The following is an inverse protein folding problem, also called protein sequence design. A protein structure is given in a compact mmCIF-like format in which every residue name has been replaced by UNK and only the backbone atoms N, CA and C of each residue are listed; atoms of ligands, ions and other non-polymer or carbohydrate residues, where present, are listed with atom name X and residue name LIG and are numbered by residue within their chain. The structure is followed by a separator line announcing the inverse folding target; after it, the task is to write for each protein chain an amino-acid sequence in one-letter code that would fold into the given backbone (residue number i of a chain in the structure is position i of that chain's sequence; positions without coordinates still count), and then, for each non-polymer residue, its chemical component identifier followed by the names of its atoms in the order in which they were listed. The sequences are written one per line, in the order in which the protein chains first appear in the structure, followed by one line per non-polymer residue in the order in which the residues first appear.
data_IF_475716132761
#
_entry.id   IF_475716132761
#
_cell.length_a   1.000
_cell.length_b   1.000
_cell.length_c   1.000
_cell.angle_alpha   90.00
_cell.angle_beta   90.00
_cell.angle_gamma   90.00
#
_symmetry.space_group_name_H-M   'P 1'
#
loop_
_entity.id
_entity.type
_entity.pdbx_description
1 polymer ?
#
# COMPACT_ATOMS: atom_id res chain seq x y z
N UNK A 1 4.63 2.05 -6.59
CA UNK A 1 4.04 0.68 -7.24
C UNK A 1 5.12 -0.10 -7.70
N UNK A 2 5.13 -1.42 -7.58
CA UNK A 2 5.52 -2.28 -8.17
C UNK A 2 5.61 -2.59 -9.49
N UNK A 3 4.54 -2.58 -10.80
CA UNK A 3 4.35 -2.26 -12.07
C UNK A 3 4.18 -3.68 -12.56
N UNK A 4 3.00 -4.78 -11.73
CA UNK A 4 2.87 -6.12 -11.65
C UNK A 4 2.02 -6.51 -12.82
N UNK A 5 1.71 -5.64 -13.92
CA UNK A 5 0.68 -5.74 -14.99
C UNK A 5 1.65 -5.42 -16.27
N UNK A 6 2.97 -5.00 -15.87
CA UNK A 6 3.73 -4.02 -17.28
C UNK A 6 4.46 -5.51 -17.66
N UNK A 7 4.75 -5.55 -18.68
CA UNK A 7 5.31 -6.89 -19.52
C UNK A 7 6.44 -6.77 -18.67
N UNK A 8 7.40 -5.16 -18.46
CA UNK A 8 9.26 -5.60 -18.09
C UNK A 8 9.17 -4.50 -17.11
N UNK A 9 8.33 -4.83 -15.65
CA UNK A 9 8.28 -3.90 -14.36
C UNK A 9 9.53 -3.25 -14.32
N UNK A 10 10.68 -4.23 -14.05
CA UNK A 10 11.47 -3.91 -13.68
C UNK A 10 12.68 -3.01 -14.82
N UNK A 11 12.07 -2.41 -15.70
CA UNK A 11 12.65 -1.05 -16.63
C UNK A 11 11.10 -0.12 -16.97
N UNK A 12 9.92 -0.57 -17.09
CA UNK A 12 8.99 0.18 -17.18
C UNK A 12 8.17 1.11 -16.16
N UNK A 13 8.29 0.44 -14.69
CA UNK A 13 7.86 1.19 -13.82
C UNK A 13 8.23 2.82 -13.81
N UNK A 14 7.81 3.64 -13.11
CA UNK A 14 7.66 4.94 -13.00
C UNK A 14 8.82 5.17 -11.91
N UNK A 15 9.20 3.95 -11.05
CA UNK A 15 10.51 4.10 -10.21
C UNK A 15 12.05 3.96 -10.74
N UNK A 16 11.88 2.97 -11.66
CA UNK A 16 12.89 2.41 -12.40
C UNK A 16 13.02 4.06 -13.35
N UNK A 17 12.15 4.36 -14.54
CA UNK A 17 12.61 5.42 -14.78
C UNK A 17 12.98 6.50 -14.52
N UNK A 18 12.84 7.09 -13.39
CA UNK A 18 13.34 8.20 -12.73
C UNK A 18 14.69 7.82 -12.48
N UNK A 19 14.90 6.32 -11.51
CA UNK A 19 16.26 6.41 -11.75
C UNK A 19 17.14 5.99 -12.68
N UNK A 20 16.43 5.66 -13.83
CA UNK A 20 17.48 5.65 -14.93
C UNK A 20 17.64 7.34 -15.86
N UNK A 21 16.67 8.19 -15.25
CA UNK A 21 16.92 9.44 -15.80
C UNK A 21 18.19 10.11 -14.87
N UNK A 22 17.69 9.98 -13.32
CA UNK A 22 19.06 10.57 -12.39
C UNK A 22 20.23 9.52 -12.14
N UNK A 23 20.62 8.79 -13.08
CA UNK A 23 21.86 7.65 -12.63
C UNK A 23 22.00 7.09 -11.20
N UNK A 24 20.68 6.54 -11.00
CA UNK A 24 20.29 6.32 -9.47
C UNK A 24 19.79 5.18 -9.16
N UNK A 25 20.76 4.61 -8.45
CA UNK A 25 20.20 3.09 -7.96
C UNK A 25 18.73 3.08 -7.48
N UNK A 26 17.82 2.23 -7.86
CA UNK A 26 16.35 1.59 -7.08
C UNK A 26 16.46 0.74 -6.28
N UNK A 27 16.10 0.99 -4.92
CA UNK A 27 15.91 0.16 -4.37
C UNK A 27 14.07 0.28 -4.14
N UNK A 28 13.13 -0.64 -4.61
CA UNK A 28 11.81 -0.36 -4.77
C UNK A 28 10.93 -1.89 -3.83
N UNK A 29 10.81 -1.24 -2.72
CA UNK A 29 9.90 -1.51 -1.45
C UNK A 29 8.66 -2.31 -1.90
N UNK A 30 8.06 -1.77 -2.73
CA UNK A 30 6.62 -1.99 -2.80
C UNK A 30 6.40 -3.11 -3.39
N UNK A 31 4.63 -3.54 -2.55
CA UNK A 31 4.31 -4.80 -2.93
C UNK A 31 2.77 -4.66 -3.43
N UNK A 32 2.44 -5.56 -4.02
CA UNK A 32 1.01 -6.08 -4.86
C UNK A 32 -0.17 -5.89 -3.52
N UNK A 33 -1.00 -4.90 -3.51
CA UNK A 33 -2.02 -5.11 -2.26
C UNK A 33 -1.35 -4.02 -1.33
N UNK A 34 -0.04 -3.51 -1.02
CA UNK A 34 0.46 -3.33 0.52
C UNK A 34 -0.55 -1.84 1.21
N UNK A 35 -0.68 -2.21 2.00
CA UNK A 35 -1.48 -0.75 3.46
C UNK A 35 -0.15 0.05 3.61
N UNK A 36 -0.83 1.04 3.68
CA UNK A 36 -0.07 2.47 4.25
C UNK A 36 0.74 2.07 5.86
N UNK A 37 -0.22 1.13 6.61
CA UNK A 37 0.58 0.73 8.23
C UNK A 37 1.83 -0.56 7.58
N UNK A 38 1.62 -1.04 6.17
CA UNK A 38 3.16 -1.67 5.90
C UNK A 38 4.84 -0.45 5.29
N UNK A 39 3.90 1.00 4.55
CA UNK A 39 5.17 2.01 4.74
C UNK A 39 5.47 2.94 5.38
N UNK A 40 4.46 2.64 6.54
CA UNK A 40 4.93 3.21 8.25
C UNK A 40 6.07 2.40 8.41
N UNK A 41 5.87 0.93 8.42
CA UNK A 41 6.61 0.04 9.19
C UNK A 41 8.25 0.25 7.99
N UNK A 42 8.16 -0.39 6.60
CA UNK A 42 8.82 -0.33 6.13
C UNK A 42 10.01 1.05 6.76
N UNK A 43 9.48 2.24 6.77
CA UNK A 43 9.95 3.36 6.72
C UNK A 43 10.89 3.39 8.47
N UNK A 44 10.41 3.03 9.42
CA UNK A 44 10.42 3.10 10.72
C UNK A 44 10.71 2.01 11.63
N UNK A 45 10.84 0.25 10.98
CA UNK A 45 11.36 -0.43 11.36
C UNK A 45 12.05 -1.65 10.54
N UNK A 46 11.81 -1.49 9.59
CA UNK A 46 12.50 -2.72 8.08
C UNK A 46 13.57 -2.10 7.68
N UNK A 47 13.66 -0.63 7.47
CA UNK A 47 14.72 -0.25 6.84
C UNK A 47 15.60 1.33 7.31
N UNK A 48 16.89 1.85 7.13
CA UNK A 48 17.06 2.48 7.50
C UNK A 48 16.94 3.80 6.77
N UNK A 49 16.37 4.14 6.66
CA UNK A 49 16.12 5.63 5.54
C UNK A 49 17.16 6.61 4.90
N UNK A 50 18.05 6.87 6.57
CA UNK A 50 18.80 7.53 6.26
C UNK A 50 20.34 7.01 5.16
N UNK A 51 20.04 5.65 5.04
CA UNK A 51 21.06 5.06 3.88
C UNK A 51 20.54 5.17 2.38
N UNK A 52 19.90 6.31 1.98
CA UNK A 52 19.09 6.53 0.81
C UNK A 52 19.05 8.39 0.65
N UNK A 53 19.50 8.70 -1.05
CA UNK A 53 19.41 9.92 -1.11
C UNK A 53 17.98 10.60 -1.22
N UNK A 54 16.61 9.47 -1.53
CA UNK A 54 15.65 10.25 -1.72
C UNK A 54 14.85 8.90 -1.59
N UNK A 55 13.48 9.52 -1.05
CA UNK A 55 12.33 8.55 -0.58
C UNK A 55 11.27 9.35 -1.69
N UNK A 56 11.00 7.96 -2.24
CA UNK A 56 9.49 8.61 -3.18
C UNK A 56 8.24 7.54 -2.97
N UNK A 57 7.84 7.89 -1.96
CA UNK A 57 6.00 7.35 -1.02
C UNK A 57 5.33 7.34 -1.56
N UNK A 58 5.06 6.33 -2.10
CA UNK A 58 2.77 6.10 -3.00
C UNK A 58 1.88 5.63 -1.55
N UNK A 59 1.13 6.46 -1.02
CA UNK A 59 0.43 6.21 -0.68
C UNK A 59 -0.86 5.58 -0.92
N UNK A 60 -1.48 4.50 -0.06
CA UNK A 60 -2.82 3.89 -1.36
C UNK A 60 -3.92 4.06 -0.33
N UNK A 61 -4.94 3.65 -0.83
CA UNK A 61 -6.01 3.66 0.14
C UNK A 61 -6.15 3.49 1.65
N UNK A 62 -6.63 4.06 2.51
CA UNK A 62 -6.53 4.03 4.21
C UNK A 62 -7.38 2.69 4.07
N UNK A 63 -8.28 2.18 3.55
CA UNK A 63 -8.74 0.76 4.03
C UNK A 63 -8.35 -0.51 3.88
N UNK A 64 -7.00 -0.25 3.62
CA UNK A 64 -6.22 -1.43 3.26
C UNK A 64 -5.22 -0.84 4.75
N UNK A 65 -5.25 -2.36 5.08
CA UNK A 65 -4.40 -2.67 6.65
C UNK A 65 -3.78 -4.06 6.35
N UNK A 66 -2.62 -3.89 7.54
CA UNK A 66 -1.99 -5.57 7.56
C UNK A 66 -2.00 -5.66 8.94
N UNK A 67 -1.92 -6.80 9.52
CA UNK A 67 -1.84 -7.21 10.55
C UNK A 67 -0.52 -8.40 10.43
N UNK A 68 -0.12 -7.95 11.68
CA UNK A 68 0.84 -9.20 12.62
C UNK A 68 0.77 -10.11 12.98
N UNK A 69 0.72 -11.59 12.52
CA UNK A 69 0.03 -12.83 13.09
C UNK A 69 1.16 -13.25 13.83
N UNK A 70 1.55 -13.05 14.98
CA UNK A 70 2.64 -13.55 15.66
C UNK A 70 1.94 -15.23 15.57
N UNK A 71 2.16 -16.28 15.29
CA UNK A 71 2.67 -17.46 15.88
C UNK A 71 3.09 -17.98 16.54
N UNK A 72 3.41 -17.44 17.74
CA UNK A 72 4.43 -18.20 18.88
C UNK A 72 3.69 -19.03 19.49
N UNK A 73 3.68 -20.37 19.64
CA UNK A 73 3.12 -20.90 21.00
C UNK A 73 2.06 -20.92 21.26
N UNK A 74 1.25 -19.96 20.79
CA UNK A 74 -0.06 -20.09 21.63
C UNK A 74 -1.02 -21.22 21.41
N UNK A 75 -1.29 -22.47 22.00
CA UNK A 75 -1.68 -23.53 22.42
C UNK A 75 -3.50 -23.01 21.58
N UNK A 76 -3.95 -23.16 20.57
CA UNK A 76 -5.30 -23.29 21.13
C UNK A 76 -5.82 -24.04 22.02
N UNK A 77 -7.31 -23.73 22.11
CA UNK A 77 -8.10 -24.62 22.74
C UNK A 77 -7.99 -26.14 22.78
N UNK A 78 -7.88 -26.85 21.36
CA UNK A 78 -7.49 -28.19 21.20
C UNK A 78 -5.76 -28.20 21.50
N UNK A 79 -5.40 -27.47 21.69
CA UNK A 79 -3.90 -28.27 22.47
C UNK A 79 -2.69 -28.20 20.88
N UNK A 80 -3.37 -28.09 19.88
CA UNK A 80 -2.30 -27.89 18.93
C UNK A 80 -1.27 -26.68 18.59
N UNK A 81 -0.24 -27.09 18.70
CA UNK A 81 0.99 -26.06 18.45
C UNK A 81 0.89 -25.26 16.89
N UNK A 82 0.71 -24.11 16.59
CA UNK A 82 1.45 -23.35 15.51
C UNK A 82 3.02 -23.46 14.76
N UNK A 83 3.11 -24.22 14.02
CA UNK A 83 4.44 -24.01 13.87
C UNK A 83 4.70 -22.43 13.23
N UNK A 84 5.63 -22.26 13.82
CA UNK A 84 6.28 -20.78 13.13
C UNK A 84 6.42 -20.62 11.54
N UNK A 85 5.96 -19.24 11.11
CA UNK A 85 6.27 -19.36 9.58
C UNK A 85 8.34 -18.87 9.90
N UNK A 86 9.03 -19.76 8.76
CA UNK A 86 10.32 -19.91 8.36
C UNK A 86 10.94 -18.00 8.46
N UNK A 87 9.96 -17.28 8.16
CA UNK A 87 10.13 -15.98 7.50
C UNK A 87 9.38 -14.92 8.28
N UNK A 88 9.54 -14.17 9.08
CA UNK A 88 9.29 -12.85 9.35
C UNK A 88 8.02 -12.24 8.21
N UNK A 89 9.07 -12.61 7.11
CA UNK A 89 7.91 -11.61 5.88
C UNK A 89 6.80 -12.35 5.75
N UNK A 90 6.55 -13.22 6.27
CA UNK A 90 5.68 -14.46 5.69
C UNK A 90 4.26 -13.88 6.93
N UNK A 91 4.51 -13.32 8.19
CA UNK A 91 3.87 -13.27 9.30
C UNK A 91 2.78 -11.75 9.45
N UNK A 92 2.66 -11.14 8.09
CA UNK A 92 2.22 -10.17 8.13
C UNK A 92 1.12 -10.01 6.75
N UNK A 93 -0.11 -10.28 7.76
CA UNK A 93 -1.14 -10.49 6.78
C UNK A 93 -2.10 -9.21 6.22
N UNK A 94 -1.65 -8.98 4.62
CA UNK A 94 -2.98 -8.16 3.96
C UNK A 94 -4.34 -8.15 4.03
N UNK A 95 -5.17 -7.44 4.50
CA UNK A 95 -6.64 -7.03 4.38
C UNK A 95 -6.63 -6.08 3.75
N UNK A 96 -8.20 -5.87 2.88
CA UNK A 96 -8.74 -5.18 2.13
C UNK A 96 -9.59 -5.53 1.52
N UNK A 97 -10.96 -4.64 1.68
CA UNK A 97 -12.24 -4.73 1.05
C UNK A 97 -12.18 -4.93 -0.31
N UNK A 98 -13.23 -5.77 -0.87
CA UNK A 98 -12.95 -5.94 -2.67
C UNK A 98 -13.92 -4.97 -2.91
N UNK A 99 -13.87 -4.16 -3.85
CA UNK A 99 -14.20 -3.24 -4.77
C UNK A 99 -15.42 -2.84 -4.46
N UNK A 100 -16.48 -2.33 -3.31
CA UNK A 100 -17.51 -2.14 -2.92
C UNK A 100 -17.39 -1.17 -1.19
N UNK A 101 -16.06 -0.85 -0.94
CA UNK A 101 -15.68 0.06 0.03
C UNK A 101 -17.03 0.71 0.79
N UNK A 102 -17.42 1.46 -0.39
CA UNK A 102 -18.78 2.26 -0.04
C UNK A 102 -19.85 1.27 0.96
N UNK A 103 -20.28 0.00 0.05
CA UNK A 103 -21.38 -1.15 0.58
C UNK A 103 -21.05 -1.31 1.96
N UNK A 104 -19.89 -1.42 2.25
CA UNK A 104 -19.52 -1.80 3.76
C UNK A 104 -19.55 -0.77 4.68
N UNK A 105 -19.47 0.95 4.44
CA UNK A 105 -19.31 1.68 4.93
C UNK A 105 -20.70 2.05 5.23
N UNK A 106 -21.73 2.22 4.20
CA UNK A 106 -23.30 1.78 4.72
C UNK A 106 -24.10 0.92 4.85
N UNK A 107 -23.65 -0.18 5.83
CA UNK A 107 -23.73 -1.39 6.40
C UNK A 107 -24.67 -2.78 4.98
N UNK A 108 -24.39 -2.42 3.67
CA UNK A 108 -24.50 -3.38 2.92
C UNK A 108 -23.38 -4.64 3.19
N UNK A 109 -24.01 -5.85 2.45
CA UNK A 109 -23.17 -6.69 2.32
C UNK A 109 -21.88 -6.56 0.85
N UNK A 110 -20.49 -6.87 1.52
CA UNK A 110 -19.27 -6.67 0.90
C UNK A 110 -18.57 -7.96 0.75
N UNK A 111 -17.60 -8.11 -0.26
CA UNK A 111 -16.78 -9.09 -0.34
C UNK A 111 -15.08 -8.95 0.09
N UNK A 112 -14.74 -10.37 0.71
CA UNK A 112 -13.43 -9.35 1.22
C UNK A 112 -12.42 -9.94 0.09
N UNK A 113 -11.38 -8.89 -0.01
CA UNK A 113 -10.55 -8.65 -1.75
C UNK A 113 -9.39 -9.66 -0.84
N UNK A 114 -9.11 -9.55 0.09
CA UNK A 114 -7.70 -10.60 0.37
C UNK A 114 -7.76 -10.60 1.52
N UNK A 115 -8.04 -12.10 1.95
CA UNK A 115 -8.07 -12.37 3.08
C UNK A 115 -6.19 -14.04 2.50
N UNK A 116 -5.27 -13.78 2.80
CA UNK A 116 -4.33 -15.03 2.61
C UNK A 116 -5.19 -16.40 3.15
N UNK A 117 -5.09 -16.96 2.06
CA UNK A 117 -5.83 -18.40 2.23
C UNK A 117 -5.98 -18.91 3.38
N UNK A 118 -4.68 -18.42 4.42
CA UNK A 118 -4.78 -19.30 5.60
C UNK A 118 -6.23 -18.67 6.57
N UNK A 119 -6.97 -18.06 5.88
CA UNK A 119 -7.79 -16.50 6.57
C UNK A 119 -9.57 -16.52 6.06
N UNK A 120 -9.70 -17.54 5.25
CA UNK A 120 -10.91 -17.26 4.72
C UNK A 120 -12.03 -18.35 5.73
N UNK A 121 -11.30 -19.01 6.55
CA UNK A 121 -12.62 -18.80 7.65
C UNK A 121 -12.59 -17.79 8.61
N UNK A 122 -12.27 -16.80 8.68
CA UNK A 122 -12.21 -15.48 9.15
C UNK A 122 -12.59 -14.47 8.26
N UNK A 123 -13.84 -14.77 7.37
CA UNK A 123 -14.66 -13.77 6.63
C UNK A 123 -15.35 -13.04 6.95
N UNK A 124 -16.42 -13.90 7.80
CA UNK A 124 -17.26 -12.82 8.99
C UNK A 124 -16.56 -11.91 9.74
N UNK A 125 -15.35 -12.50 10.53
CA UNK A 125 -14.75 -11.16 11.03
C UNK A 125 -14.83 -9.92 10.57
N UNK A 126 -13.86 -10.37 9.63
CA UNK A 126 -12.79 -9.13 8.80
C UNK A 126 -14.65 -8.41 7.94
N UNK A 127 -15.72 -8.87 7.87
CA UNK A 127 -16.56 -7.97 7.49
C UNK A 127 -17.13 -7.56 8.57
N UNK A 128 -17.69 -8.04 9.73
CA UNK A 128 -18.00 -7.42 11.10
C UNK A 128 -16.91 -6.38 11.32
N UNK A 129 -15.85 -6.52 11.21
CA UNK A 129 -15.05 -5.35 11.51
C UNK A 129 -14.77 -4.22 10.75
N UNK A 130 -15.28 -4.16 9.01
CA UNK A 130 -15.35 -3.17 8.24
C UNK A 130 -16.62 -2.85 8.18
N UNK A 131 -17.88 -3.43 9.06
CA UNK A 131 -19.19 -2.96 9.05
C UNK A 131 -19.23 -2.13 10.21
N UNK A 132 -18.87 -2.65 11.73
CA UNK A 132 -19.01 -2.02 12.64
C UNK A 132 -18.62 -1.86 13.83
N UNK A 133 -16.91 -1.60 13.12
CA UNK A 133 -15.72 -1.33 14.41
C UNK A 133 -14.77 -0.12 13.03
N UNK A 134 -15.17 -0.09 11.84
CA UNK A 134 -14.56 1.25 11.30
C UNK A 134 -15.46 2.16 10.70
N UNK A 135 -15.13 3.00 10.11
CA UNK A 135 -16.05 4.14 9.71
C UNK A 135 -15.05 4.93 8.46
N UNK A 136 -15.63 6.43 7.78
CA UNK A 136 -15.17 6.64 6.73
C UNK A 136 -14.12 7.98 7.67
N UNK A 137 -14.96 8.11 8.76
CA UNK A 137 -13.89 9.06 9.85
C UNK A 137 -12.75 8.41 10.46
N UNK A 138 -12.91 7.37 10.88
CA UNK A 138 -11.85 6.60 10.98
C UNK A 138 -10.83 6.08 10.29
N UNK A 139 -11.12 5.86 8.95
CA UNK A 139 -9.75 5.76 7.89
C UNK A 139 -9.47 6.92 7.35
N UNK A 140 -10.37 8.27 7.42
CA UNK A 140 -9.22 9.62 7.06
C UNK A 140 -8.63 10.40 8.37
N UNK A 141 -8.95 9.87 9.43
CA UNK A 141 -7.78 10.17 10.79
C UNK A 141 -6.83 9.11 10.58
N UNK A 142 -6.78 7.93 9.88
CA UNK A 142 -5.51 6.94 9.96
C UNK A 142 -4.69 7.22 8.76
N UNK A 143 -5.46 7.68 7.81
CA UNK A 143 -4.33 8.94 6.31
C UNK A 143 -3.96 9.92 7.13
N UNK A 144 -4.44 10.45 7.97
CA UNK A 144 -3.85 11.71 8.60
C UNK A 144 -2.47 11.36 9.31
N UNK A 145 -2.88 10.43 9.99
CA UNK A 145 -1.66 9.51 11.09
C UNK A 145 -1.03 9.31 10.01
N UNK A 146 -0.48 8.36 9.16
CA UNK A 146 -0.10 7.93 8.72
C UNK A 146 0.64 8.65 7.43
N UNK A 147 0.16 9.94 6.79
CA UNK A 147 1.20 11.03 6.68
C UNK A 147 1.74 11.92 7.46
N UNK A 148 1.21 12.17 8.19
CA UNK A 148 2.07 13.33 9.53
C UNK A 148 3.45 12.36 9.38
N UNK A 149 2.81 10.87 10.19
CA UNK A 149 4.08 9.88 10.77
C UNK A 149 5.65 9.53 9.28
N UNK A 150 4.80 9.63 8.51
CA UNK A 150 5.64 9.55 7.02
C UNK A 150 6.55 11.42 7.09
N UNK A 151 5.65 11.92 6.85
CA UNK A 151 6.62 13.40 6.56
C UNK A 151 7.53 13.75 7.76
N UNK A 152 7.36 13.55 8.80
CA UNK A 152 7.78 13.70 10.29
C UNK A 152 8.53 12.89 10.38
N UNK A 153 8.91 11.55 10.00
CA UNK A 153 9.82 10.68 10.06
C UNK A 153 10.83 10.48 8.80
N UNK A 154 10.90 10.91 7.81
CA UNK A 154 11.84 10.86 6.98
C UNK A 154 12.49 11.90 6.87
N UNK A 155 13.79 11.82 6.81
CA UNK A 155 15.05 12.90 7.31
C UNK A 155 15.62 13.21 6.03
N UNK A 156 15.51 12.57 4.90
CA UNK A 156 15.87 12.41 3.55
C UNK A 156 14.45 13.23 2.42
N UNK A 157 15.02 13.81 1.34
CA UNK A 157 14.43 13.97 0.60
C UNK A 157 13.12 13.37 0.18
N UNK A 158 11.75 13.92 0.15
CA UNK A 158 10.73 13.04 0.13
C UNK A 158 10.10 13.43 -1.01
N UNK A 159 9.10 12.99 -1.29
CA UNK A 159 7.81 12.96 -2.67
C UNK A 159 6.82 12.12 -2.13
N UNK A 160 5.98 12.89 -1.65
CA UNK A 160 4.84 11.97 -0.99
C UNK A 160 3.50 11.99 -1.85
N UNK A 161 3.42 10.81 -2.30
CA UNK A 161 2.36 10.57 -3.29
C UNK A 161 1.22 10.03 -2.87
N UNK A 162 -0.07 10.09 -3.25
CA UNK A 162 -1.13 9.60 -3.44
C UNK A 162 -2.08 9.26 -4.34
N UNK A 163 -2.72 8.12 -4.51
CA UNK A 163 -3.70 7.60 -5.33
C UNK A 163 -5.38 7.51 -5.08
N UNK A 164 -5.48 8.08 -3.76
CA UNK A 164 -6.60 8.48 -2.96
C UNK A 164 -6.97 9.98 -2.92
N UNK A 165 -8.05 10.19 -4.45
CA UNK A 165 -9.00 11.13 -4.91
C UNK A 165 -9.48 12.25 -3.82
N UNK A 166 -10.31 10.90 -3.06
CA UNK A 166 -10.87 12.02 -1.86
C UNK A 166 -10.19 12.33 -0.88
N UNK A 167 -8.94 12.51 -0.57
CA UNK A 167 -8.21 13.25 0.88
C UNK A 167 -7.66 14.74 0.21
N UNK A 168 -7.40 14.99 1.44
CA UNK A 168 -7.61 16.87 1.44
C UNK A 168 -6.08 17.25 2.34
N UNK A 169 -5.08 16.38 1.98
CA UNK A 169 -3.84 16.07 2.79
C UNK A 169 -3.32 16.78 1.38
N UNK A 170 -2.28 17.63 2.21
CA UNK A 170 -1.63 18.19 0.99
C UNK A 170 -0.10 17.38 0.73
N UNK A 171 -0.81 16.45 0.01
CA UNK A 171 0.47 15.81 -1.10
C UNK A 171 1.26 16.53 -1.99
N UNK A 172 2.31 15.94 -1.91
CA UNK A 172 3.53 16.57 -3.53
C UNK A 172 2.65 16.60 -4.65
N UNK A 173 2.00 15.11 -5.17
CA UNK A 173 1.67 15.30 -6.10
C UNK A 173 0.25 14.12 -5.81
N UNK A 174 -0.79 14.27 -6.47
CA UNK A 174 -2.02 13.42 -6.83
C UNK A 174 -1.78 12.48 -8.03
N UNK A 175 -1.38 11.65 -7.74
CA UNK A 175 -1.26 10.72 -8.74
C UNK A 175 -2.60 10.56 -9.84
N UNK A 176 -2.80 10.86 -11.05
CA UNK A 176 -3.45 11.22 -11.79
C UNK A 176 -4.09 9.34 -12.06
N UNK A 177 -5.68 9.08 -12.06
CA UNK A 177 -5.89 7.91 -13.01
C UNK A 177 -5.96 7.99 -14.37
N UNK A 178 -5.25 8.94 -15.18
CA UNK A 178 -5.03 9.03 -16.70
C UNK A 178 -6.23 8.68 -17.47
N UNK A 179 -6.34 8.74 -18.93
CA UNK A 179 -6.94 8.12 -19.74
C UNK A 179 -7.35 6.50 -19.80
N UNK A 180 -8.61 6.26 -20.19
CA UNK A 180 -8.83 4.85 -20.60
C UNK A 180 -7.69 4.11 -21.21
N UNK A 181 -7.12 4.69 -22.16
CA UNK A 181 -6.20 4.50 -23.19
C UNK A 181 -4.45 3.95 -22.26
N UNK A 182 -4.65 4.73 -21.40
CA UNK A 182 -3.08 4.92 -20.17
C UNK A 182 -3.81 3.50 -19.36
N UNK A 183 -4.48 2.93 -19.21
CA UNK A 183 -4.58 1.39 -18.41
C UNK A 183 -5.02 0.45 -18.96
N UNK A 184 -4.76 -0.87 -18.60
CA UNK A 184 -4.91 -2.16 -18.39
C UNK A 184 -6.22 -2.20 -18.33
N UNK A 185 -6.83 -3.33 -18.96
CA UNK A 185 -8.23 -4.08 -18.70
C UNK A 185 -8.79 -3.73 -17.31
N UNK A 186 -8.07 -4.64 -16.44
CA UNK A 186 -7.56 -4.69 -14.96
C UNK A 186 -7.90 -3.03 -13.94
N UNK A 187 -7.56 -1.66 -14.97
CA UNK A 187 -7.66 -0.79 -14.35
C UNK A 187 -6.55 0.07 -13.74
N UNK A 188 -5.46 -0.72 -13.68
CA UNK A 188 -4.36 -0.82 -13.40
C UNK A 188 -3.55 0.37 -14.67
N UNK A 189 -2.05 1.28 -14.37
CA UNK A 189 -1.38 1.83 -15.00
C UNK A 189 -0.75 0.60 -16.22
N UNK A 190 -1.06 1.18 -17.12
CA UNK A 190 0.32 0.93 -18.48
C UNK A 190 1.37 1.49 -18.29
N UNK A 191 2.04 1.07 -19.26
CA UNK A 191 3.37 1.75 -19.51
C UNK A 191 3.33 3.09 -19.79
N UNK A 192 2.32 3.56 -20.80
CA UNK A 192 2.34 5.02 -20.37
C UNK A 192 1.71 5.91 -19.52
N UNK A 193 1.48 5.51 -18.74
CA UNK A 193 0.88 5.91 -17.57
C UNK A 193 2.29 5.59 -16.35
N UNK A 194 2.92 5.04 -16.46
CA UNK A 194 4.31 4.70 -15.78
C UNK A 194 4.95 6.25 -16.20
N UNK A 195 5.53 6.35 -17.51
CA UNK A 195 5.70 7.39 -18.08
C UNK A 195 5.41 8.79 -17.81
N UNK A 196 4.19 8.91 -17.49
CA UNK A 196 3.18 10.00 -17.28
C UNK A 196 3.57 10.49 -16.09
N UNK A 197 3.66 9.33 -15.07
CA UNK A 197 3.63 9.24 -13.38
C UNK A 197 5.69 9.98 -13.44
N UNK A 198 6.45 9.35 -14.01
CA UNK A 198 7.87 9.72 -13.84
C UNK A 198 7.87 10.90 -14.52
N UNK A 199 7.65 11.87 -15.35
CA UNK A 199 7.59 12.79 -15.94
C UNK A 199 6.63 13.65 -14.60
N UNK A 200 5.94 13.60 -14.62
CA UNK A 200 5.50 14.62 -12.96
C UNK A 200 6.05 14.54 -11.98
N UNK A 201 6.85 13.24 -11.12
CA UNK A 201 7.58 13.53 -9.76
C UNK A 201 8.89 14.10 -10.13
N UNK A 202 9.31 13.76 -11.63
CA UNK A 202 10.52 14.56 -12.07
C UNK A 202 10.38 16.07 -12.26
N UNK A 203 9.64 16.98 -12.36
CA UNK A 203 8.60 18.24 -12.69
C UNK A 203 9.04 18.76 -11.21
N UNK A 204 8.45 17.63 -9.99
CA UNK A 204 8.61 18.10 -8.51
C UNK A 204 10.31 17.94 -8.05
N UNK A 205 10.86 16.89 -8.61
CA UNK A 205 12.60 17.23 -8.19
C UNK A 205 13.29 18.19 -8.72
N UNK A 206 12.86 19.05 -9.68
CA UNK A 206 14.26 20.28 -10.63
C UNK A 206 13.39 21.40 -9.39
#
# INVERSE_FOLDING_TARGET
TRGAELENPEEERFSKLLCNEFDAEEVNLAINGGSNDRIVRNLLVENNIEDYDLAVIQMTFPVRTEFFKDTPSTKFPNGKWFKQPKQAKDAWVKVSPKNNYNKWLHGEDGDIARLGEKFKDHSDFWKYYYMHVTSVKYFETKEKIHYHTIRNSCKIPLVLLTINRWTKLPFDLQLDDGTRQMKHKNGHPNKELHKHYAKQIREILR
#
